data_IF_336652089494
#
_entry.id   IF_336652089494
#
_cell.length_a   1.000
_cell.length_b   1.000
_cell.length_c   1.000
_cell.angle_alpha   90.00
_cell.angle_beta   90.00
_cell.angle_gamma   90.00
#
_symmetry.space_group_name_H-M   'P 1'
#
loop_
_entity.id
_entity.type
_entity.pdbx_description
1 polymer ?
#
# COMPACT_ATOMS: atom_id res chain seq x y z
N UNK A 1 3.04 5.07 -22.10
CA UNK A 1 3.91 6.02 -21.17
C UNK A 1 3.14 6.62 -20.68
N UNK A 2 3.00 6.80 -19.13
CA UNK A 2 2.03 7.78 -18.67
C UNK A 2 2.50 8.23 -17.32
N UNK A 3 3.40 9.65 -17.26
CA UNK A 3 4.04 10.19 -16.24
C UNK A 3 2.93 10.76 -15.18
N UNK A 4 2.93 10.31 -14.20
CA UNK A 4 1.96 11.07 -13.00
C UNK A 4 2.25 12.47 -12.95
N UNK A 5 1.46 13.14 -13.35
CA UNK A 5 1.76 14.59 -13.39
C UNK A 5 1.19 15.50 -12.00
N UNK A 6 1.26 14.54 -10.76
CA UNK A 6 1.04 15.48 -9.58
C UNK A 6 2.20 15.06 -8.55
N UNK A 7 3.27 15.16 -8.97
CA UNK A 7 4.43 15.36 -8.09
C UNK A 7 3.98 16.57 -6.65
N UNK A 8 2.84 16.06 -6.00
CA UNK A 8 2.94 16.23 -4.64
C UNK A 8 3.61 16.49 -3.49
N UNK A 9 4.49 15.63 -3.58
CA UNK A 9 6.08 15.72 -2.84
C UNK A 9 7.23 16.33 -3.60
N UNK A 10 8.20 16.92 -2.65
CA UNK A 10 9.48 17.13 -3.11
C UNK A 10 10.35 15.73 -4.31
N UNK A 11 9.98 15.01 -2.92
CA UNK A 11 10.95 13.91 -3.19
C UNK A 11 9.81 12.45 -3.38
N UNK A 12 9.47 12.18 -4.52
CA UNK A 12 8.61 10.62 -4.66
C UNK A 12 9.35 9.65 -5.39
N UNK A 13 9.03 8.46 -4.59
CA UNK A 13 9.38 7.36 -5.37
C UNK A 13 8.94 6.63 -6.62
N UNK A 14 9.72 6.81 -7.39
CA UNK A 14 9.70 5.71 -8.93
C UNK A 14 9.08 4.35 -8.31
N UNK A 15 8.02 4.06 -9.59
CA UNK A 15 7.86 2.43 -9.83
C UNK A 15 8.82 1.53 -9.27
N UNK A 16 10.00 1.89 -9.85
CA UNK A 16 11.56 1.02 -9.70
C UNK A 16 11.63 1.11 -8.32
N UNK A 17 12.11 2.05 -7.56
CA UNK A 17 11.95 2.28 -6.10
C UNK A 17 10.95 1.66 -4.86
N UNK A 18 9.91 2.05 -5.51
CA UNK A 18 8.80 0.94 -5.09
C UNK A 18 8.57 -0.57 -4.57
N UNK A 19 9.12 -1.32 -6.24
CA UNK A 19 9.29 -2.80 -6.37
C UNK A 19 10.40 -2.85 -5.31
N UNK A 20 11.52 -1.88 -5.34
CA UNK A 20 12.49 -2.22 -4.71
C UNK A 20 12.67 -2.93 -3.05
N UNK A 21 11.23 -1.72 -2.78
CA UNK A 21 11.15 -1.78 -1.22
C UNK A 21 10.18 -2.84 -0.90
N UNK A 22 9.46 -3.06 -1.62
CA UNK A 22 8.45 -4.43 -1.52
C UNK A 22 9.14 -5.72 -1.60
N UNK A 23 10.52 -5.85 -2.33
CA UNK A 23 11.24 -7.40 -2.32
C UNK A 23 11.81 -6.80 -1.43
N UNK A 24 12.20 -6.02 -0.35
CA UNK A 24 12.78 -5.92 0.80
C UNK A 24 12.17 -6.69 1.85
N UNK A 25 10.79 -5.78 1.88
CA UNK A 25 9.73 -6.23 3.24
C UNK A 25 9.23 -7.29 2.56
N UNK A 26 8.99 -8.39 1.62
CA UNK A 26 8.94 -9.56 1.40
C UNK A 26 10.12 -10.79 2.15
N UNK A 27 11.03 -9.90 2.27
CA UNK A 27 12.11 -11.18 3.33
C UNK A 27 12.40 -10.89 4.37
N UNK A 28 11.32 -10.10 4.77
CA UNK A 28 11.23 -9.58 6.81
C UNK A 28 10.51 -10.37 7.52
N UNK A 29 10.98 -10.73 8.16
CA UNK A 29 10.76 -11.98 9.18
C UNK A 29 9.89 -11.68 10.37
N UNK A 30 9.60 -10.49 10.51
CA UNK A 30 8.93 -9.60 11.69
C UNK A 30 7.70 -8.96 11.24
N UNK A 31 6.96 -8.09 11.98
CA UNK A 31 5.32 -7.98 11.47
C UNK A 31 6.02 -6.75 10.89
N UNK A 32 5.08 -6.55 9.40
CA UNK A 32 4.88 -5.55 8.35
C UNK A 32 3.23 -5.20 8.38
N UNK A 33 2.86 -4.27 8.20
CA UNK A 33 1.94 -3.38 7.92
C UNK A 33 2.33 -2.40 6.95
N UNK A 34 1.80 -2.18 5.79
CA UNK A 34 1.84 -1.06 4.85
C UNK A 34 0.96 -0.22 3.93
N UNK A 35 0.38 1.02 4.38
CA UNK A 35 -0.67 1.82 3.82
C UNK A 35 -0.38 2.66 2.55
N UNK A 36 -1.66 2.67 1.79
CA UNK A 36 -1.83 3.35 0.53
C UNK A 36 -2.73 2.99 0.03
N UNK A 37 -2.73 3.71 -1.25
CA UNK A 37 -3.88 3.63 -1.94
C UNK A 37 -3.60 2.16 -2.66
N UNK A 38 -4.80 1.67 -3.40
CA UNK A 38 -4.90 1.11 -4.26
C UNK A 38 -4.19 0.98 -5.52
N UNK A 39 -3.48 -0.08 -5.83
CA UNK A 39 -2.22 -0.21 -6.80
C UNK A 39 -1.78 -1.47 -7.50
N UNK A 40 -1.81 -1.64 -8.78
CA UNK A 40 -1.53 -3.04 -8.93
C UNK A 40 -0.02 -3.59 -8.92
N UNK A 41 1.09 -2.49 -8.80
CA UNK A 41 2.30 -3.36 -8.31
C UNK A 41 2.23 -3.81 -7.26
N UNK A 42 1.63 -3.05 -5.92
CA UNK A 42 1.63 -3.62 -4.64
C UNK A 42 0.45 -4.51 -4.48
N UNK A 43 -0.68 -4.66 -5.30
CA UNK A 43 -1.17 -5.76 -5.27
C UNK A 43 -0.44 -7.17 -5.73
N UNK A 44 0.08 -7.15 -6.80
CA UNK A 44 0.96 -8.36 -7.67
C UNK A 44 2.12 -8.60 -6.30
N UNK A 45 2.70 -7.49 -6.07
CA UNK A 45 4.15 -7.83 -5.48
C UNK A 45 3.75 -8.35 -4.25
N UNK A 46 2.51 -7.97 -3.46
CA UNK A 46 2.62 -8.74 -1.89
C UNK A 46 1.26 -9.91 -1.89
N UNK A 47 1.45 -10.58 -3.32
CA UNK A 47 1.05 -11.64 -3.30
C UNK A 47 0.81 -12.97 -1.60
N UNK A 48 -0.07 -13.20 -1.13
CA UNK A 48 -0.03 -14.03 0.17
C UNK A 48 -0.38 -12.80 1.42
N UNK A 49 -0.24 -12.08 1.22
CA UNK A 49 -0.40 -10.61 2.32
C UNK A 49 -1.73 -10.42 2.57
N UNK A 50 -2.14 -9.55 3.76
CA UNK A 50 -4.31 -9.74 3.78
C UNK A 50 -4.09 -8.23 3.29
N UNK A 51 -5.16 -8.15 2.28
CA UNK A 51 -5.69 -6.58 2.13
C UNK A 51 -7.16 -6.25 2.79
N UNK A 52 -6.92 -5.37 3.37
CA UNK A 52 -8.04 -4.28 3.77
C UNK A 52 -7.90 -3.23 3.40
N UNK A 53 -9.36 -2.98 2.64
CA UNK A 53 -9.66 -1.69 2.10
C UNK A 53 -10.93 -1.09 2.50
N UNK A 54 -10.75 0.37 2.54
CA UNK A 54 -11.93 0.90 2.45
C UNK A 54 -11.86 2.34 1.77
N UNK A 55 -13.13 2.06 1.09
CA UNK A 55 -13.68 3.67 0.24
C UNK A 55 -13.94 4.59 1.08
N UNK A 56 -13.68 5.99 1.06
CA UNK A 56 -14.10 6.75 1.30
C UNK A 56 -14.26 8.32 0.31
N UNK A 57 -15.15 8.95 1.15
CA UNK A 57 -15.54 10.46 0.00
C UNK A 57 -14.65 10.98 0.58
N UNK A 58 -13.29 11.57 -0.37
CA UNK A 58 -12.41 12.56 -0.28
C UNK A 58 -12.94 13.88 -0.61
N UNK A 59 -12.87 15.21 -0.06
CA UNK A 59 -13.02 16.64 -0.76
C UNK A 59 -12.08 16.60 -2.12
N UNK A 60 -12.60 16.90 -3.01
CA UNK A 60 -11.72 17.50 -4.13
C UNK A 60 -11.97 18.63 -4.67
N UNK A 61 -11.24 19.04 -5.59
CA UNK A 61 -10.77 20.55 -6.42
C UNK A 61 -12.52 20.61 -7.11
N UNK A 62 -13.09 19.84 -7.40
CA UNK A 62 -14.57 19.77 -8.29
C UNK A 62 -15.45 18.66 -7.44
N UNK A 63 -15.82 18.39 -6.47
CA UNK A 63 -16.58 17.64 -5.77
C UNK A 63 -15.71 16.88 -5.00
N UNK A 64 -17.26 15.87 -4.37
CA UNK A 64 -16.36 14.26 -3.73
C UNK A 64 -15.71 13.82 -4.59
N UNK A 65 -14.70 13.17 -4.35
CA UNK A 65 -13.62 12.10 -5.17
C UNK A 65 -13.46 10.92 -4.11
N UNK A 66 -14.09 9.59 -4.70
CA UNK A 66 -13.76 8.82 -3.59
C UNK A 66 -12.52 8.19 -4.02
N UNK A 67 -11.78 7.69 -3.04
CA UNK A 67 -10.35 7.44 -2.16
C UNK A 67 -11.13 6.22 -1.75
N UNK A 68 -9.88 4.83 -2.34
CA UNK A 68 -9.55 3.46 -1.46
C UNK A 68 -8.23 3.78 -0.67
N UNK A 69 -8.47 3.73 0.27
CA UNK A 69 -7.52 3.22 1.00
C UNK A 69 -7.44 1.47 1.38
N UNK A 70 -6.13 1.04 1.24
CA UNK A 70 -5.61 0.15 1.54
C UNK A 70 -4.41 -0.51 2.64
N UNK A 71 -4.55 -1.05 3.07
CA UNK A 71 -3.66 -1.70 3.79
C UNK A 71 -3.24 -3.05 3.71
N UNK A 72 -2.00 -3.37 3.61
CA UNK A 72 -1.50 -4.87 3.53
C UNK A 72 -0.83 -5.25 4.58
N UNK A 73 -1.38 -6.43 5.06
CA UNK A 73 -0.33 -7.25 6.01
C UNK A 73 -0.11 -8.07 5.63
N UNK A 74 1.51 -8.17 6.49
CA UNK A 74 2.36 -9.91 6.49
C UNK A 74 1.64 -10.83 7.49
N UNK A 75 1.91 -11.98 6.71
CA UNK A 75 1.39 -13.31 7.57
C UNK A 75 1.37 -13.19 9.00
N UNK A 76 3.03 -13.05 9.31
CA UNK A 76 3.90 -12.46 10.59
C UNK A 76 2.39 -11.34 11.31
N UNK A 77 2.41 -9.95 11.25
CA UNK A 77 0.98 -9.37 11.35
C UNK A 77 -0.04 -9.98 11.67
N UNK A 78 -0.54 -11.01 10.72
CA UNK A 78 -2.39 -11.60 11.11
C UNK A 78 -2.05 -12.67 12.38
N UNK A 79 -1.23 -12.93 13.09
CA UNK A 79 -1.16 -14.21 14.12
C UNK A 79 -1.67 -13.08 15.33
N UNK A 80 -2.84 -13.30 15.52
CA UNK A 80 -3.04 -12.75 17.20
C UNK A 80 -2.60 -13.81 18.03
N UNK A 81 -1.62 -12.79 19.54
CA UNK A 81 -1.13 -13.37 20.16
C UNK A 81 -2.08 -14.24 21.50
N UNK A 82 -2.27 -15.57 21.30
CA UNK A 82 -2.93 -15.95 22.33
C UNK A 82 -2.43 -15.60 23.59
N UNK A 83 -3.16 -15.00 23.95
CA UNK A 83 -3.04 -14.68 25.88
C UNK A 83 -3.25 -15.89 25.91
N UNK A 84 -2.35 -16.40 26.45
CA UNK A 84 -2.24 -17.77 27.82
C UNK A 84 -2.51 -17.38 29.11
#
# INVERSE_FOLDING_TARGET
MNVDKNRTYRFEMTCNEHAELLRVLNTLQGMVVICGYNSDLYNDMLTGWKQVSKTTAANGFSGSVQRTECLWINPAAQQKEKTA
#
